data_IF_258721292457
#
_entry.id   IF_258721292457
#
_cell.length_a   1.000
_cell.length_b   1.000
_cell.length_c   1.000
_cell.angle_alpha   90.00
_cell.angle_beta   90.00
_cell.angle_gamma   90.00
#
_symmetry.space_group_name_H-M   'P 1'
#
loop_
_entity.id
_entity.type
_entity.pdbx_description
1 polymer ?
#
# COMPACT_ATOMS: atom_id res chain seq x y z
N UNK A 1 -1.73 -17.08 12.69
CA UNK A 1 -1.62 -15.83 13.37
C UNK A 1 -1.18 -15.06 12.44
N UNK A 2 -2.13 -14.23 11.58
CA UNK A 2 -0.92 -13.04 10.50
C UNK A 2 -0.49 -11.40 11.11
N UNK A 3 0.99 -11.39 10.85
CA UNK A 3 1.50 -10.70 11.51
C UNK A 3 0.86 -9.13 10.39
N UNK A 4 -0.80 -8.77 10.66
CA UNK A 4 -0.90 -7.85 10.49
C UNK A 4 -0.46 -6.32 11.22
N UNK A 5 0.21 -5.42 10.19
CA UNK A 5 0.64 -4.09 11.02
C UNK A 5 2.14 -4.23 11.71
N UNK A 6 2.79 -5.26 10.97
CA UNK A 6 4.70 -5.58 12.21
C UNK A 6 5.54 -4.68 11.35
N UNK A 7 6.22 -3.83 12.25
CA UNK A 7 6.84 -2.97 11.57
C UNK A 7 8.31 -3.64 12.47
N UNK A 8 9.30 -3.42 11.51
CA UNK A 8 10.67 -3.97 12.39
C UNK A 8 11.75 -2.51 12.72
N UNK A 9 12.44 -2.61 13.58
CA UNK A 9 13.66 -1.33 13.66
C UNK A 9 14.67 -1.96 13.61
N UNK A 10 16.11 -1.69 12.65
CA UNK A 10 17.25 -1.89 13.21
C UNK A 10 17.74 -0.95 13.29
N UNK A 11 18.52 -0.96 14.53
CA UNK A 11 19.53 -0.29 14.82
C UNK A 11 20.05 -0.98 16.20
N UNK A 12 21.22 -0.22 16.52
CA UNK A 12 22.47 0.08 17.44
C UNK A 12 21.33 -0.65 19.20
N UNK A 13 20.90 -1.83 18.85
CA UNK A 13 20.24 -2.33 19.88
C UNK A 13 19.40 -3.78 19.50
N UNK A 14 18.55 -4.68 19.97
CA UNK A 14 18.54 -5.50 19.46
C UNK A 14 17.30 -5.64 18.27
N UNK A 15 17.20 -6.49 17.38
CA UNK A 15 16.04 -6.51 16.32
C UNK A 15 14.31 -6.09 16.87
N UNK A 16 14.01 -5.47 16.91
CA UNK A 16 12.56 -5.13 17.19
C UNK A 16 11.32 -4.88 16.80
N UNK A 17 10.76 -5.54 16.67
CA UNK A 17 9.16 -6.25 16.05
C UNK A 17 8.36 -5.28 16.88
N UNK A 18 7.53 -4.45 16.40
CA UNK A 18 5.84 -3.84 16.98
C UNK A 18 5.06 -4.64 16.46
N UNK A 19 4.29 -5.26 17.19
CA UNK A 19 3.17 -6.62 16.92
C UNK A 19 1.91 -5.59 17.81
N UNK A 20 1.07 -5.37 17.44
CA UNK A 20 -0.19 -4.89 18.05
C UNK A 20 -0.37 -3.71 19.10
N UNK A 21 1.17 -2.99 18.49
CA UNK A 21 1.67 -1.37 19.43
C UNK A 21 2.29 -2.07 20.49
N UNK A 22 2.95 -3.27 20.62
CA UNK A 22 3.71 -4.04 21.92
C UNK A 22 5.41 -4.12 20.68
N UNK A 23 5.78 -3.88 21.71
CA UNK A 23 7.61 -4.00 21.15
C UNK A 23 8.17 -5.22 21.77
N UNK A 24 8.58 -5.91 20.92
CA UNK A 24 8.98 -7.55 20.84
C UNK A 24 10.71 -7.59 20.63
N UNK A 25 11.62 -7.67 21.43
CA UNK A 25 13.01 -7.46 21.05
C UNK A 25 13.47 -9.32 20.55
N UNK A 26 14.02 -9.20 19.72
CA UNK A 26 14.93 -10.87 19.23
C UNK A 26 16.30 -10.04 18.88
N UNK A 27 17.29 -11.31 19.83
CA UNK A 27 18.39 -11.24 19.51
C UNK A 27 19.54 -10.73 20.33
N UNK A 28 20.81 -10.39 20.12
CA UNK A 28 21.22 -9.84 20.35
C UNK A 28 21.48 -7.88 19.97
N UNK A 29 22.36 -7.10 20.53
CA UNK A 29 22.27 -5.62 20.32
C UNK A 29 23.00 -6.31 19.23
N UNK A 30 22.31 -5.02 18.26
CA UNK A 30 23.13 -5.14 16.58
C UNK A 30 24.19 -3.74 17.19
N UNK A 31 25.88 -4.20 16.68
CA UNK A 31 26.30 -3.33 16.03
C UNK A 31 26.41 -2.79 14.85
N UNK A 32 26.65 -1.38 14.65
CA UNK A 32 27.05 -0.52 13.07
C UNK A 32 27.06 -1.20 12.31
N UNK A 33 27.96 -1.90 12.55
CA UNK A 33 28.91 -3.14 11.44
C UNK A 33 27.20 -3.80 10.90
N UNK A 34 26.94 -4.81 11.87
CA UNK A 34 26.29 -5.54 11.90
C UNK A 34 24.75 -4.62 10.87
N UNK A 35 23.81 -3.76 11.46
CA UNK A 35 23.10 -2.89 11.15
C UNK A 35 23.69 -2.23 9.36
N UNK A 36 24.70 -2.43 9.12
CA UNK A 36 24.92 -1.99 8.05
C UNK A 36 24.80 -2.87 7.03
N UNK A 37 25.43 -4.16 7.43
CA UNK A 37 25.18 -5.46 6.62
C UNK A 37 23.96 -5.88 6.62
N UNK A 38 23.03 -6.05 7.37
CA UNK A 38 21.63 -6.24 7.15
C UNK A 38 21.27 -4.91 6.24
N UNK A 39 21.61 -4.29 6.24
CA UNK A 39 20.93 -2.65 5.37
C UNK A 39 21.18 -3.21 3.95
N UNK A 40 22.59 -3.69 3.61
CA UNK A 40 23.35 -4.01 2.40
C UNK A 40 22.44 -4.91 1.78
N UNK A 41 21.92 -6.41 2.72
CA UNK A 41 21.09 -7.33 2.29
C UNK A 41 19.64 -7.50 2.16
N UNK A 42 19.53 -6.23 2.50
CA UNK A 42 17.64 -6.03 1.77
C UNK A 42 18.15 -5.45 0.88
N UNK A 43 18.93 -4.28 0.55
CA UNK A 43 19.08 -3.73 -1.00
C UNK A 43 19.48 -4.78 -1.99
N UNK A 44 20.20 -6.04 -1.71
CA UNK A 44 20.46 -6.94 -2.22
C UNK A 44 19.23 -7.96 -2.64
N UNK A 45 18.25 -7.81 -1.48
CA UNK A 45 17.08 -8.68 -1.85
C UNK A 45 16.14 -7.69 -2.74
N UNK A 46 16.02 -6.11 -2.48
CA UNK A 46 14.96 -5.24 -3.42
C UNK A 46 15.79 -5.54 -4.29
N UNK A 47 16.80 -5.94 -5.52
CA UNK A 47 17.21 -6.16 -6.90
C UNK A 47 17.40 -4.52 -7.45
N UNK A 48 16.38 -4.09 -7.58
CA UNK A 48 16.40 -2.57 -8.44
C UNK A 48 16.87 -1.46 -7.87
N UNK A 49 17.58 -1.59 -6.31
CA UNK A 49 17.31 -0.26 -5.84
C UNK A 49 19.17 -0.70 -5.63
N UNK A 50 19.77 0.55 -5.65
CA UNK A 50 21.13 0.97 -5.22
C UNK A 50 21.43 1.55 -3.49
N UNK A 51 22.45 1.01 -2.78
CA UNK A 51 22.46 1.76 -1.65
C UNK A 51 23.32 2.77 -1.77
N UNK A 52 23.75 3.81 -2.62
CA UNK A 52 24.18 4.78 -3.08
C UNK A 52 23.15 5.72 -2.72
N UNK A 53 21.91 5.82 -3.06
CA UNK A 53 21.02 6.74 -2.88
C UNK A 53 20.92 7.39 -1.79
N UNK A 54 20.77 5.70 -0.52
CA UNK A 54 21.30 5.90 1.04
C UNK A 54 22.53 7.02 1.28
N UNK A 55 22.95 6.14 0.60
CA UNK A 55 24.46 6.95 1.35
C UNK A 55 24.66 8.79 0.98
N UNK A 56 24.05 8.82 -0.46
CA UNK A 56 24.00 10.21 -0.73
C UNK A 56 22.61 11.23 -0.30
N UNK A 57 21.98 10.72 0.10
CA UNK A 57 20.62 11.49 0.14
C UNK A 57 20.89 11.48 1.86
N UNK A 58 21.23 10.33 2.43
CA UNK A 58 20.84 9.84 4.11
C UNK A 58 19.50 9.04 4.61
N UNK A 59 18.70 9.28 3.30
CA UNK A 59 17.17 8.45 3.39
C UNK A 59 17.18 8.29 2.16
N UNK A 60 16.13 7.05 2.25
CA UNK A 60 16.03 6.02 1.09
C UNK A 60 14.51 5.50 1.73
N UNK A 61 13.19 5.64 0.85
CA UNK A 61 12.04 4.60 0.88
C UNK A 61 11.44 4.25 -0.86
N UNK A 62 11.58 2.53 -0.37
CA UNK A 62 11.08 1.80 -1.16
C UNK A 62 10.86 0.52 -0.76
N UNK A 63 9.53 -0.29 -1.74
CA UNK A 63 9.01 -1.61 -1.76
C UNK A 63 9.95 -2.58 -2.25
N UNK A 64 9.67 -3.82 -1.63
CA UNK A 64 9.65 -4.85 -2.81
C UNK A 64 9.09 -6.33 -1.95
N UNK A 65 9.11 -7.16 -3.05
CA UNK A 65 8.43 -8.30 -2.80
C UNK A 65 8.82 -9.66 -2.55
N UNK A 66 8.74 -10.53 -1.92
CA UNK A 66 8.90 -11.99 -1.82
C UNK A 66 7.37 -12.35 -1.97
N UNK A 67 7.63 -13.98 -2.94
CA UNK A 67 6.66 -14.39 -3.27
C UNK A 67 5.95 -15.10 -2.46
N UNK A 68 4.70 -15.68 -1.88
CA UNK A 68 4.01 -16.44 -1.01
C UNK A 68 4.48 -15.45 0.52
N UNK A 69 5.26 -14.26 0.69
CA UNK A 69 5.26 -13.88 2.20
C UNK A 69 4.34 -12.66 2.30
N UNK A 70 4.69 -11.29 1.29
CA UNK A 70 4.26 -10.49 1.04
C UNK A 70 5.15 -9.40 0.27
N UNK A 71 4.74 -8.19 0.45
CA UNK A 71 5.18 -6.91 -0.02
C UNK A 71 6.05 -6.52 1.60
N UNK A 72 7.03 -6.02 1.57
CA UNK A 72 7.68 -4.56 2.42
C UNK A 72 8.10 -3.19 1.82
N UNK A 73 7.33 -2.70 2.96
CA UNK A 73 7.79 -1.45 2.65
C UNK A 73 9.33 -0.91 3.39
N UNK A 74 10.34 -0.21 2.66
CA UNK A 74 11.51 -0.36 3.57
C UNK A 74 11.57 1.24 3.85
N UNK A 75 11.85 1.96 4.87
CA UNK A 75 12.97 3.14 5.15
C UNK A 75 13.83 2.86 5.41
N UNK A 76 14.98 3.08 5.07
CA UNK A 76 16.12 3.41 5.21
C UNK A 76 16.70 4.57 5.83
N UNK A 77 17.55 5.20 6.70
CA UNK A 77 17.90 6.52 7.02
C UNK A 77 19.15 6.14 7.96
N UNK A 78 20.19 7.28 8.06
CA UNK A 78 21.11 7.63 8.55
C UNK A 78 20.90 8.42 9.98
N UNK A 79 21.52 7.72 11.01
CA UNK A 79 21.46 8.21 12.27
C UNK A 79 22.21 8.48 13.16
N UNK A 80 23.07 9.13 13.71
CA UNK A 80 24.58 9.24 14.40
C UNK A 80 25.60 8.61 13.84
N UNK A 81 25.26 8.62 12.80
CA UNK A 81 26.58 8.34 12.22
C UNK A 81 26.58 6.78 11.67
N UNK A 82 25.51 5.88 11.92
CA UNK A 82 24.86 4.44 11.51
C UNK A 82 23.79 4.69 10.66
N UNK A 83 23.30 3.80 9.94
CA UNK A 83 22.41 2.96 9.10
C UNK A 83 21.33 2.72 10.27
N UNK A 84 20.61 2.95 9.87
CA UNK A 84 18.40 2.37 10.33
C UNK A 84 18.20 1.81 9.06
N UNK A 85 16.89 1.04 9.34
CA UNK A 85 15.51 0.56 9.10
C UNK A 85 14.47 0.62 9.38
N UNK A 86 13.17 1.05 9.11
CA UNK A 86 12.30 0.49 9.46
C UNK A 86 11.56 -0.24 8.32
N UNK A 87 11.24 -1.45 8.64
CA UNK A 87 10.51 -2.56 7.35
C UNK A 87 9.22 -2.47 8.41
N UNK A 88 8.08 -2.62 7.04
CA UNK A 88 6.77 -2.43 7.47
C UNK A 88 6.67 -3.95 6.44
N UNK A 89 5.69 -4.92 7.05
CA UNK A 89 5.06 -6.02 5.70
C UNK A 89 3.65 -5.81 5.51
N UNK A 90 3.57 -6.01 4.70
CA UNK A 90 2.32 -5.58 4.06
C UNK A 90 1.64 -7.17 3.48
N UNK A 91 0.55 -8.00 4.30
CA UNK A 91 0.42 -9.24 3.80
C UNK A 91 -0.70 -8.81 3.00
N UNK A 92 -0.62 -10.41 2.72
CA UNK A 92 -2.05 -10.70 1.46
C UNK A 92 -3.42 -10.93 2.56
N UNK A 93 -3.31 -10.71 3.83
CA UNK A 93 -4.00 -10.89 4.41
C UNK A 93 -5.29 -10.00 4.05
N UNK A 94 -6.68 -10.10 3.91
CA UNK A 94 -7.24 -9.12 3.45
C UNK A 94 -8.75 -8.89 4.80
N UNK A 95 -9.29 -7.72 5.15
CA UNK A 95 -10.12 -7.60 6.32
C UNK A 95 -11.60 -8.11 5.78
N UNK A 96 -11.77 -9.12 6.96
CA UNK A 96 -13.26 -9.34 6.52
C UNK A 96 -14.66 -8.30 7.21
N UNK A 97 -14.88 -7.86 6.00
CA UNK A 97 -16.32 -6.79 6.61
C UNK A 97 -17.02 -7.51 7.82
N UNK A 98 -17.58 -8.50 7.77
CA UNK A 98 -18.53 -8.74 8.80
C UNK A 98 -17.71 -9.01 9.71
N UNK A 99 -16.43 -9.12 10.26
CA UNK A 99 -15.38 -9.20 11.43
C UNK A 99 -15.69 -7.78 11.69
N UNK A 100 -15.95 -6.66 10.91
CA UNK A 100 -15.43 -4.73 10.76
C UNK A 100 -16.93 -4.64 11.15
N UNK A 101 -17.84 -5.32 11.35
CA UNK A 101 -19.19 -4.86 11.37
C UNK A 101 -19.58 -3.84 9.80
N UNK A 102 -18.56 -3.94 8.69
CA UNK A 102 -19.18 -3.14 7.58
C UNK A 102 -20.30 -3.40 7.08
N UNK A 103 -21.66 -2.11 6.92
CA UNK A 103 -22.97 -2.33 6.82
C UNK A 103 -23.12 -2.99 5.25
N UNK A 104 -24.43 -3.79 5.25
CA UNK A 104 -24.49 -4.61 3.87
C UNK A 104 -24.40 -3.52 2.89
N UNK A 105 -25.03 -2.39 3.42
CA UNK A 105 -25.28 -1.40 2.16
C UNK A 105 -24.08 -0.34 1.45
N UNK A 106 -23.40 -0.78 2.34
CA UNK A 106 -21.57 -0.18 2.16
C UNK A 106 -21.52 -1.42 1.09
N UNK A 107 -21.59 -2.65 1.61
CA UNK A 107 -21.12 -3.63 0.42
C UNK A 107 -21.45 -3.43 -0.91
N UNK A 108 -22.78 -2.92 -1.30
CA UNK A 108 -23.91 -3.43 -2.06
C UNK A 108 -23.26 -2.26 -2.91
N UNK A 109 -22.33 -1.23 -3.09
CA UNK A 109 -21.70 -0.64 -3.80
C UNK A 109 -20.76 -0.74 -4.58
N UNK A 110 -20.25 -2.13 -4.32
CA UNK A 110 -19.52 -2.97 -5.26
C UNK A 110 -20.06 -3.65 -6.41
N UNK A 111 -21.58 -3.59 -6.51
CA UNK A 111 -22.44 -3.61 -7.76
C UNK A 111 -22.78 -2.31 -8.56
N UNK A 112 -22.27 -1.55 -8.27
CA UNK A 112 -22.89 -0.64 -8.89
C UNK A 112 -21.37 -1.11 -10.28
N UNK A 113 -21.74 -0.34 -11.43
CA UNK A 113 -20.73 -0.43 -12.66
C UNK A 113 -19.95 0.85 -12.95
N UNK A 114 -20.76 2.04 -12.95
CA UNK A 114 -20.15 3.53 -12.94
C UNK A 114 -20.19 3.80 -11.94
N UNK A 115 -20.02 5.46 -11.86
CA UNK A 115 -19.76 6.65 -11.12
C UNK A 115 -18.65 6.66 -9.93
N UNK A 116 -18.40 7.84 -9.44
CA UNK A 116 -17.26 8.02 -7.98
C UNK A 116 -18.65 7.68 -6.82
N UNK A 117 -17.35 6.69 -5.82
CA UNK A 117 -17.88 6.63 -4.72
C UNK A 117 -16.57 7.09 -3.96
N UNK A 118 -17.08 8.03 -3.10
CA UNK A 118 -16.36 8.61 -2.07
C UNK A 118 -16.29 8.11 -0.61
N UNK A 119 -15.13 7.77 -0.11
CA UNK A 119 -14.59 7.19 1.57
C UNK A 119 -14.38 8.31 2.09
N UNK A 120 -14.80 9.40 2.70
CA UNK A 120 -14.39 10.43 3.60
C UNK A 120 -14.39 9.83 5.25
N UNK A 121 -13.09 10.36 5.93
CA UNK A 121 -12.81 10.73 7.30
C UNK A 121 -11.65 11.38 7.71
N UNK A 122 -11.23 10.93 9.25
CA UNK A 122 -9.97 11.32 9.38
C UNK A 122 -9.28 10.34 9.02
N UNK A 123 -7.73 10.42 9.73
CA UNK A 123 -6.76 9.61 9.31
C UNK A 123 -7.32 8.10 10.28
N UNK A 124 -7.16 6.93 10.12
CA UNK A 124 -7.44 5.74 10.85
C UNK A 124 -8.88 5.16 10.98
N UNK A 125 -9.36 6.26 10.35
CA UNK A 125 -10.96 5.98 10.75
C UNK A 125 -11.78 4.82 9.64
N UNK A 126 -10.34 3.71 9.11
CA UNK A 126 -10.77 2.45 8.20
C UNK A 126 -11.11 2.83 6.99
N UNK A 127 -11.01 4.09 5.84
CA UNK A 127 -11.33 4.03 4.15
C UNK A 127 -10.80 3.33 3.78
N UNK A 128 -9.32 2.63 3.72
CA UNK A 128 -8.73 1.92 3.30
C UNK A 128 -9.10 0.24 3.22
N UNK A 129 -9.47 0.40 4.30
CA UNK A 129 -9.66 -0.80 5.02
C UNK A 129 -11.41 -1.55 4.38
N UNK A 130 -12.15 0.21 4.67
CA UNK A 130 -13.56 -0.49 3.83
C UNK A 130 -13.52 -0.17 2.49
N UNK A 131 -12.43 0.22 1.87
CA UNK A 131 -12.38 0.12 0.29
C UNK A 131 -11.82 -1.49 -0.27
N UNK A 132 -10.00 -1.15 0.79
CA UNK A 132 -10.53 -2.91 0.43
C UNK A 132 -11.22 -4.29 0.57
N UNK A 133 -12.23 -4.13 1.28
CA UNK A 133 -13.32 -4.89 1.87
C UNK A 133 -14.19 -4.92 -0.20
N UNK A 134 -14.50 -3.30 -0.43
CA UNK A 134 -15.41 -3.68 -1.67
C UNK A 134 -14.65 -3.91 -2.84
N UNK A 135 -13.08 -3.43 -3.11
CA UNK A 135 -12.56 -3.92 -4.07
C UNK A 135 -12.46 -5.71 -4.01
N UNK A 136 -12.00 -6.19 -2.98
CA UNK A 136 -12.16 -7.77 -2.49
C UNK A 136 -13.26 -8.03 -3.13
N UNK A 137 -14.34 -7.62 -2.69
CA UNK A 137 -16.13 -8.27 -3.73
C UNK A 137 -16.10 -8.44 -4.43
N UNK A 138 -15.65 -7.26 -5.53
CA UNK A 138 -15.62 -7.14 -6.78
C UNK A 138 -14.61 -8.03 -7.54
N UNK A 139 -13.89 -8.12 -6.81
CA UNK A 139 -12.69 -9.10 -7.79
C UNK A 139 -13.18 -10.64 -7.27
N UNK A 140 -13.93 -11.03 -5.99
CA UNK A 140 -14.45 -12.44 -5.80
C UNK A 140 -15.73 -12.70 -6.48
N UNK A 141 -16.40 -11.86 -6.91
CA UNK A 141 -17.65 -11.45 -7.67
C UNK A 141 -17.78 -11.34 -9.42
N UNK A 142 -16.76 -10.36 -9.65
CA UNK A 142 -16.68 -10.07 -11.03
C UNK A 142 -16.08 -10.47 -11.92
N UNK A 143 -16.23 -10.53 -12.97
CA UNK A 143 -15.03 -10.68 -14.39
C UNK A 143 -14.67 -9.42 -15.02
N UNK A 144 -13.67 -8.56 -14.07
CA UNK A 144 -13.41 -7.22 -14.57
C UNK A 144 -11.75 -6.65 -14.36
N UNK A 145 -11.29 -5.39 -14.69
CA UNK A 145 -9.91 -5.02 -15.19
C UNK A 145 -10.14 -4.26 -13.68
N UNK A 146 -9.36 -4.22 -12.31
CA UNK A 146 -8.91 -3.12 -11.50
C UNK A 146 -8.21 -3.07 -11.54
N UNK A 147 -7.89 -1.64 -11.53
CA UNK A 147 -6.74 -1.47 -11.00
C UNK A 147 -6.54 -0.28 -9.98
N UNK A 148 -5.81 -0.55 -9.42
CA UNK A 148 -5.53 0.16 -8.19
C UNK A 148 -4.27 1.41 -7.70
N UNK A 149 -4.25 2.73 -7.32
CA UNK A 149 -3.07 3.61 -6.98
C UNK A 149 -3.38 4.13 -5.85
N UNK A 150 -1.86 3.40 -5.24
CA UNK A 150 -1.91 4.15 -3.56
C UNK A 150 -1.00 4.42 -3.75
N UNK A 151 -0.41 5.38 -2.53
CA UNK A 151 -0.01 5.45 -1.73
C UNK A 151 0.65 5.85 -0.40
N UNK A 152 0.81 4.81 0.44
CA UNK A 152 1.64 3.81 -0.04
C UNK A 152 0.57 2.45 0.16
N UNK A 153 0.82 0.96 -0.64
CA UNK A 153 -0.50 -0.05 -1.05
C UNK A 153 -0.02 -0.56 0.42
N UNK A 154 -1.60 -0.72 0.72
CA UNK A 154 -2.40 -0.79 2.56
C UNK A 154 -2.39 -2.74 2.62
N UNK A 155 -3.08 -2.98 1.35
CA UNK A 155 -3.68 -4.61 1.83
C UNK A 155 -2.83 -5.03 0.04
N UNK A 156 -2.92 -6.44 0.14
CA UNK A 156 -2.62 -6.74 -1.53
C UNK A 156 -3.82 -7.66 -1.93
N UNK A 157 -4.07 -7.53 -3.01
CA UNK A 157 -5.13 -8.69 -3.67
C UNK A 157 -4.78 -9.66 -4.82
N UNK A 158 -5.06 -10.49 -4.60
CA UNK A 158 -4.96 -11.88 -5.39
C UNK A 158 -5.69 -11.48 -6.53
N UNK A 159 -5.70 -11.95 -7.70
CA UNK A 159 -6.54 -12.26 -8.68
C UNK A 159 -7.37 -13.18 -8.30
N UNK A 160 -8.57 -13.20 -8.39
CA UNK A 160 -9.79 -14.02 -8.46
C UNK A 160 -10.29 -14.45 -9.97
N UNK A 161 -11.86 -13.53 -9.59
CA UNK A 161 -12.60 -13.78 -11.22
C UNK A 161 -12.17 -12.44 -11.49
N UNK A 162 -11.81 -11.41 -11.09
CA UNK A 162 -11.07 -10.30 -11.63
C UNK A 162 -9.07 -10.14 -11.98
N UNK A 163 -9.24 -9.74 -12.79
CA UNK A 163 -7.19 -8.98 -12.71
C UNK A 163 -7.35 -7.92 -11.45
N UNK A 164 -6.75 -7.60 -11.08
CA UNK A 164 -6.09 -6.39 -10.01
C UNK A 164 -4.60 -6.40 -10.02
N UNK A 165 -4.56 -5.17 -10.72
CA UNK A 165 -3.47 -4.27 -11.15
C UNK A 165 -3.26 -3.57 -9.71
N UNK A 166 -1.95 -3.33 -9.32
CA UNK A 166 -1.84 -2.79 -8.25
C UNK A 166 -0.56 -1.85 -8.32
N UNK A 167 -0.78 -0.69 -8.20
CA UNK A 167 0.45 0.64 -8.36
C UNK A 167 0.58 0.96 -7.23
N UNK A 168 1.89 1.16 -7.08
CA UNK A 168 2.21 2.19 -5.87
C UNK A 168 2.68 3.54 -6.25
N UNK A 169 2.60 4.61 -5.97
CA UNK A 169 3.12 5.76 -6.23
C UNK A 169 4.69 5.82 -5.76
N UNK A 170 5.36 6.48 -6.91
CA UNK A 170 6.64 6.82 -6.18
C UNK A 170 8.12 5.21 -6.40
N UNK A 171 7.27 4.17 -6.26
CA UNK A 171 7.66 2.58 -6.73
C UNK A 171 7.18 2.24 -8.27
N UNK A 172 5.61 2.42 -8.75
CA UNK A 172 5.18 1.87 -9.59
C UNK A 172 5.69 2.86 -10.91
N UNK A 173 4.49 4.21 -10.35
CA UNK A 173 5.18 5.57 -11.12
C UNK A 173 4.55 6.86 -10.30
N UNK A 174 5.26 7.84 -11.23
CA UNK A 174 5.70 9.18 -10.83
C UNK A 174 4.13 9.58 -9.92
N UNK A 175 3.43 9.42 -10.41
CA UNK A 175 2.60 10.25 -9.33
C UNK A 175 0.60 9.75 -9.45
N UNK A 176 0.04 10.36 -9.22
CA UNK A 176 -1.34 9.71 -9.28
C UNK A 176 -1.99 10.21 -10.62
N UNK A 177 -1.43 11.36 -10.65
CA UNK A 177 -1.85 12.30 -12.15
C UNK A 177 -1.47 10.83 -13.28
N UNK A 178 -0.28 10.92 -13.37
CA UNK A 178 0.62 10.25 -14.21
C UNK A 178 -0.19 8.92 -14.25
N UNK A 179 -0.33 8.29 -13.60
CA UNK A 179 -0.71 6.68 -12.85
C UNK A 179 -2.41 6.33 -13.74
N UNK A 180 -3.27 7.37 -13.26
CA UNK A 180 -4.36 7.73 -13.34
C UNK A 180 -4.80 8.40 -15.25
N UNK A 181 -4.18 8.80 -15.69
CA UNK A 181 -4.07 9.01 -17.38
C UNK A 181 -3.44 8.03 -18.18
N UNK A 182 -2.54 7.35 -17.25
CA UNK A 182 -2.44 6.04 -18.15
C UNK A 182 -3.25 4.91 -18.07
N UNK A 183 -3.52 4.31 -16.73
CA UNK A 183 -4.90 3.60 -16.49
C UNK A 183 -6.26 3.90 -17.58
N UNK A 184 -6.49 4.66 -17.37
CA UNK A 184 -7.62 4.86 -18.96
C UNK A 184 -7.08 4.30 -20.14
N UNK A 185 -6.36 4.43 -20.41
CA UNK A 185 -5.42 3.29 -21.73
C UNK A 185 -5.35 1.96 -21.73
N UNK A 186 -5.88 1.33 -20.62
CA UNK A 186 -5.49 0.35 -20.00
C UNK A 186 -7.21 -0.69 -19.48
N UNK A 187 -7.88 -0.29 -20.07
CA UNK A 187 -8.88 -0.95 -20.67
C UNK A 187 -9.97 -1.56 -19.01
N UNK A 188 -9.54 -0.19 -17.82
CA UNK A 188 -10.40 -0.62 -16.66
C UNK A 188 -11.72 -0.88 -16.69
N UNK A 189 -12.52 -1.39 -15.87
CA UNK A 189 -13.76 -1.38 -15.19
C UNK A 189 -13.62 -0.40 -14.31
N UNK A 190 -12.97 -0.77 -13.29
CA UNK A 190 -12.77 0.18 -11.90
C UNK A 190 -11.41 0.29 -11.47
N UNK A 191 -11.36 1.70 -10.82
CA UNK A 191 -10.05 2.39 -10.76
C UNK A 191 -10.36 2.79 -9.24
N UNK A 192 -9.32 2.42 -8.14
CA UNK A 192 -9.55 2.66 -7.25
C UNK A 192 -8.42 3.73 -7.45
N UNK A 193 -8.36 4.77 -6.67
CA UNK A 193 -7.63 5.89 -6.30
C UNK A 193 -7.13 6.49 -4.99
N UNK A 194 -6.25 5.97 -4.09
CA UNK A 194 -6.25 5.97 -3.12
C UNK A 194 -6.27 7.25 -2.19
N UNK A 195 -5.90 7.95 -2.74
CA UNK A 195 -6.59 9.70 -2.51
C UNK A 195 -7.05 10.65 -3.31
N UNK A 196 -7.83 11.41 -3.68
CA UNK A 196 -7.58 12.64 -4.37
C UNK A 196 -7.36 14.10 -3.40
N UNK A 197 -6.33 14.61 -3.91
CA UNK A 197 -5.07 16.02 -3.10
C UNK A 197 -5.19 17.12 -3.88
N UNK A 198 -5.34 17.02 -5.26
CA UNK A 198 -5.25 18.26 -6.47
C UNK A 198 -6.41 18.00 -7.49
N UNK A 199 -6.50 19.00 -7.98
CA UNK A 199 -7.70 19.84 -8.30
C UNK A 199 -7.63 18.98 -10.10
N UNK A 200 -6.38 18.63 -10.42
CA UNK A 200 -6.23 17.65 -11.72
C UNK A 200 -6.96 16.26 -11.57
N UNK A 201 -6.18 15.95 -10.68
CA UNK A 201 -6.69 14.62 -10.21
C UNK A 201 -8.07 14.40 -9.82
N UNK A 202 -9.31 15.08 -9.52
CA UNK A 202 -9.75 15.21 -8.94
C UNK A 202 -11.12 15.35 -10.70
N UNK A 203 -10.53 16.48 -11.63
CA UNK A 203 -11.20 16.00 -12.65
C UNK A 203 -11.06 14.84 -13.88
N UNK A 204 -9.87 14.65 -13.86
CA UNK A 204 -9.39 12.76 -14.60
C UNK A 204 -10.73 12.12 -13.39
N UNK A 205 -10.56 11.99 -12.90
CA UNK A 205 -11.30 10.67 -11.99
C UNK A 205 -12.81 10.60 -11.76
N UNK A 206 -13.44 11.97 -12.00
CA UNK A 206 -14.97 12.39 -12.21
C UNK A 206 -14.89 12.23 -13.82
N UNK A 207 -14.28 12.57 -14.50
CA UNK A 207 -14.35 12.10 -16.13
C UNK A 207 -14.46 10.63 -16.29
N UNK A 208 -13.77 9.82 -15.84
CA UNK A 208 -13.63 8.52 -15.63
C UNK A 208 -15.21 7.88 -15.41
N UNK A 209 -15.48 8.47 -14.40
CA UNK A 209 -16.43 7.96 -14.24
C UNK A 209 -17.95 8.40 -14.71
N UNK A 210 -17.70 9.46 -15.44
CA UNK A 210 -18.83 9.64 -16.13
C UNK A 210 -19.00 8.75 -17.48
N UNK A 211 -17.56 8.73 -17.75
CA UNK A 211 -17.20 7.60 -18.75
C UNK A 211 -17.42 6.52 -19.05
N UNK A 212 -17.67 5.50 -17.95
CA UNK A 212 -18.08 4.30 -17.56
C UNK A 212 -17.47 3.34 -16.79
N UNK A 213 -16.47 4.26 -16.27
CA UNK A 213 -15.97 3.60 -14.80
C UNK A 213 -16.36 3.90 -13.77
N UNK A 214 -15.93 2.82 -12.93
CA UNK A 214 -16.12 2.33 -11.47
C UNK A 214 -14.97 3.56 -10.67
N UNK A 215 -15.09 4.30 -9.92
CA UNK A 215 -14.06 4.79 -9.75
C UNK A 215 -14.37 5.11 -7.59
N UNK A 216 -12.99 4.50 -7.12
CA UNK A 216 -13.49 4.65 -5.76
C UNK A 216 -12.49 5.83 -5.55
N UNK A 217 -12.52 6.00 -4.24
CA UNK A 217 -11.68 7.46 -3.88
C UNK A 217 -11.70 7.61 -2.29
N UNK A 218 -10.77 8.08 -1.73
CA UNK A 218 -10.85 8.92 -0.30
C UNK A 218 -10.43 10.49 -0.70
N UNK A 219 -11.43 11.19 0.61
CA UNK A 219 -11.23 12.77 0.78
C UNK A 219 -10.11 12.39 2.15
N UNK A 220 -9.70 13.33 2.71
CA UNK A 220 -9.44 13.65 3.96
C UNK A 220 -10.56 14.60 4.46
N UNK A 221 -11.15 14.83 5.33
CA UNK A 221 -11.87 15.89 5.75
C UNK A 221 -11.62 15.70 7.47
N UNK A 222 -12.09 17.03 8.22
CA UNK A 222 -11.23 17.10 9.40
C UNK A 222 -12.40 16.84 10.11
#
# INVERSE_FOLDING_TARGET
RGLVGSEMCIRDRPLTYKINRKMIRVGDRLMPEDTRKLIEDIYVIAQERKIETLEKNGDDDFSFSIPNLGRFRVSTYRQRGSLAAVIRLIAFQLPNPEELSIPSQIMQLAEYRKGLVLVTGSAGSGKSTTLACLIEQINSTREEHIITLEDPLEFLHRHKKSIVSQREVSSDTESYKVALRASLRQSPDVILLGEMRDYETINIAMTAAETGHLVFSTLHTL
#
